data_IF_205409779676
#
_entry.id   IF_205409779676
#
_cell.length_a   1.000
_cell.length_b   1.000
_cell.length_c   1.000
_cell.angle_alpha   90.00
_cell.angle_beta   90.00
_cell.angle_gamma   90.00
#
_symmetry.space_group_name_H-M   'P 1'
#
loop_
_entity.id
_entity.type
_entity.pdbx_description
1 polymer ?
#
# COMPACT_ATOMS: atom_id res chain seq x y z
N UNK A 1 -16.14 27.09 -8.01
CA UNK A 1 -15.55 26.93 -8.70
C UNK A 1 -15.60 25.06 -9.38
N UNK A 2 -16.37 24.52 -10.26
CA UNK A 2 -15.98 23.42 -10.02
C UNK A 2 -14.99 23.02 -11.18
N UNK A 3 -14.36 21.62 -11.10
CA UNK A 3 -13.07 21.45 -12.20
C UNK A 3 -13.63 20.41 -13.24
N UNK A 4 -13.44 20.50 -14.24
CA UNK A 4 -13.60 20.19 -15.51
C UNK A 4 -12.71 18.96 -16.24
N UNK A 5 -12.19 18.00 -15.33
CA UNK A 5 -11.38 16.64 -15.93
C UNK A 5 -11.66 15.90 -17.18
N UNK A 6 -10.84 16.71 -18.20
CA UNK A 6 -10.45 15.89 -19.80
C UNK A 6 -9.90 14.53 -19.57
N UNK A 7 -10.30 13.37 -19.47
CA UNK A 7 -9.61 11.94 -19.51
C UNK A 7 -9.04 11.08 -20.55
N UNK A 8 -8.17 11.12 -20.66
CA UNK A 8 -7.36 10.38 -21.85
C UNK A 8 -7.25 8.97 -21.38
N UNK A 9 -7.13 8.19 -22.18
CA UNK A 9 -7.62 6.76 -22.32
C UNK A 9 -6.47 5.73 -20.94
N UNK A 10 -5.35 6.69 -20.99
CA UNK A 10 -4.34 5.72 -19.76
C UNK A 10 -5.06 6.66 -18.68
N UNK A 11 -5.76 7.82 -18.39
CA UNK A 11 -6.34 7.69 -16.87
C UNK A 11 -7.34 7.06 -17.03
N UNK A 12 -8.07 6.36 -18.22
CA UNK A 12 -9.20 5.98 -17.90
C UNK A 12 -9.14 4.07 -17.37
N UNK A 13 -7.94 3.89 -18.02
CA UNK A 13 -7.84 2.42 -18.19
C UNK A 13 -6.20 2.03 -16.49
N UNK A 14 -5.94 3.26 -15.77
CA UNK A 14 -5.38 3.35 -14.53
C UNK A 14 -5.99 2.36 -13.77
N UNK A 15 -6.88 1.97 -13.69
CA UNK A 15 -7.54 0.63 -12.51
C UNK A 15 -8.91 0.30 -12.93
N UNK A 16 -9.32 -0.34 -12.17
CA UNK A 16 -10.70 -0.46 -12.36
C UNK A 16 -11.65 0.63 -11.60
N UNK A 17 -12.82 0.76 -12.28
CA UNK A 17 -13.78 2.04 -12.10
C UNK A 17 -13.38 3.51 -11.69
N UNK A 18 -11.89 3.43 -12.62
CA UNK A 18 -11.13 5.01 -12.63
C UNK A 18 -12.23 5.99 -13.12
N UNK A 19 -13.13 6.21 -13.64
CA UNK A 19 -14.30 6.77 -14.12
C UNK A 19 -15.15 7.36 -12.85
N UNK A 20 -14.58 6.94 -11.25
CA UNK A 20 -14.92 6.51 -10.16
C UNK A 20 -14.06 7.54 -9.26
N UNK A 21 -12.73 7.88 -9.74
CA UNK A 21 -12.40 8.44 -9.04
C UNK A 21 -11.27 9.59 -8.88
N UNK A 22 -11.89 10.74 -10.06
CA UNK A 22 -11.87 11.79 -10.44
C UNK A 22 -12.52 12.95 -9.69
N UNK A 23 -12.20 14.12 -9.71
CA UNK A 23 -13.08 15.11 -9.01
C UNK A 23 -13.86 14.28 -7.55
N UNK A 24 -14.62 15.37 -6.39
CA UNK A 24 -15.47 15.49 -6.09
C UNK A 24 -16.86 15.98 -6.22
N UNK A 25 -17.68 15.91 -5.63
CA UNK A 25 -19.14 15.90 -5.76
C UNK A 25 -19.59 17.40 -6.18
N UNK A 26 -20.39 17.28 -7.64
CA UNK A 26 -20.21 18.45 -9.01
C UNK A 26 -19.16 18.65 -9.45
N UNK A 27 -18.38 17.93 -9.37
CA UNK A 27 -17.35 17.99 -10.63
C UNK A 27 -17.57 17.96 -12.06
N UNK A 28 -16.97 17.63 -12.88
CA UNK A 28 -17.46 17.24 -14.55
C UNK A 28 -16.18 16.22 -14.91
N UNK A 29 -16.96 15.38 -15.26
CA UNK A 29 -15.46 14.30 -16.13
C UNK A 29 -15.70 14.11 -17.56
N UNK A 30 -14.70 14.70 -18.46
CA UNK A 30 -15.31 14.11 -19.63
C UNK A 30 -14.56 14.11 -20.41
N UNK A 31 -14.98 12.65 -21.17
CA UNK A 31 -14.22 11.82 -21.83
C UNK A 31 -14.60 12.20 -23.09
N UNK A 32 -13.76 12.41 -23.98
CA UNK A 32 -13.54 12.56 -25.24
C UNK A 32 -14.02 11.20 -26.31
N UNK A 33 -15.01 11.10 -27.27
CA UNK A 33 -15.48 10.54 -27.88
C UNK A 33 -14.43 9.33 -28.44
N UNK A 34 -13.31 10.15 -29.43
CA UNK A 34 -12.43 9.52 -29.62
C UNK A 34 -11.86 8.28 -28.68
N UNK A 35 -11.62 8.89 -27.20
CA UNK A 35 -11.19 7.58 -26.48
C UNK A 35 -12.11 6.98 -26.28
N UNK A 36 -13.12 6.93 -26.45
CA UNK A 36 -14.39 6.21 -25.89
C UNK A 36 -14.92 4.67 -27.39
N UNK A 37 -14.22 5.91 -28.62
CA UNK A 37 -13.63 4.71 -29.99
C UNK A 37 -12.43 3.57 -29.56
N UNK A 38 -11.68 4.48 -28.91
CA UNK A 38 -10.19 3.55 -28.41
C UNK A 38 -10.16 2.30 -27.67
N UNK A 39 -11.67 2.47 -26.63
CA UNK A 39 -11.85 1.57 -25.81
C UNK A 39 -11.61 -0.04 -26.54
N UNK A 40 -12.48 0.12 -27.80
CA UNK A 40 -12.61 -1.13 -28.61
C UNK A 40 -11.22 -1.76 -28.58
N UNK A 41 -9.76 -1.03 -29.07
CA UNK A 41 -8.64 -1.61 -29.60
C UNK A 41 -7.92 -2.08 -28.50
N UNK A 42 -8.02 -1.77 -26.97
CA UNK A 42 -7.82 -2.40 -26.01
C UNK A 42 -6.84 -3.90 -25.51
N UNK A 43 -5.63 -4.17 -25.87
CA UNK A 43 -5.71 -5.73 -26.02
C UNK A 43 -4.89 -5.77 -24.37
N UNK A 44 -4.96 -7.86 -24.10
CA UNK A 44 -4.09 -7.71 -23.18
C UNK A 44 -4.35 -7.63 -21.72
N UNK A 45 -3.91 -6.84 -20.27
CA UNK A 45 -3.98 -6.67 -19.59
C UNK A 45 -5.21 -5.49 -19.25
N UNK A 46 -5.34 -4.33 -20.83
CA UNK A 46 -6.84 -3.38 -20.68
C UNK A 46 -7.25 -3.54 -21.14
N UNK A 47 -7.59 -4.69 -21.55
CA UNK A 47 -8.72 -5.02 -22.73
C UNK A 47 -9.97 -5.41 -21.67
N UNK A 48 -10.12 -5.91 -20.06
CA UNK A 48 -10.86 -6.05 -19.03
C UNK A 48 -10.99 -4.40 -19.33
N UNK A 49 -10.61 -4.01 -18.42
CA UNK A 49 -10.41 -2.56 -17.64
C UNK A 49 -11.27 -1.44 -19.14
N UNK A 50 -10.78 -1.66 -20.44
CA UNK A 50 -11.87 -1.15 -21.49
C UNK A 50 -12.88 -1.48 -21.81
N UNK A 51 -12.80 -2.80 -21.44
CA UNK A 51 -14.87 -3.71 -21.64
C UNK A 51 -15.62 -2.79 -20.35
N UNK A 52 -14.88 -2.40 -19.53
CA UNK A 52 -15.71 -2.24 -17.99
C UNK A 52 -15.96 -0.94 -18.26
N UNK A 53 -15.00 0.20 -18.49
CA UNK A 53 -15.45 1.52 -18.91
C UNK A 53 -16.13 1.81 -19.97
N UNK A 54 -16.40 0.72 -21.61
CA UNK A 54 -17.30 0.63 -22.20
C UNK A 54 -19.00 -0.15 -21.51
N UNK A 55 -18.67 -0.61 -20.84
CA UNK A 55 -20.10 -1.20 -20.44
C UNK A 55 -20.76 -0.57 -19.32
N UNK A 56 -19.55 0.43 -18.70
CA UNK A 56 -20.46 1.29 -17.77
C UNK A 56 -21.03 2.86 -18.77
N UNK A 57 -20.25 3.09 -19.70
CA UNK A 57 -20.64 4.01 -20.70
C UNK A 57 -22.24 3.58 -20.95
N UNK A 58 -22.67 2.52 -21.74
CA UNK A 58 -23.80 1.66 -22.54
C UNK A 58 -24.54 1.85 -21.29
N UNK A 59 -24.01 1.85 -19.97
CA UNK A 59 -25.21 1.70 -19.13
C UNK A 59 -25.46 2.91 -18.27
N UNK A 60 -25.13 3.87 -18.98
CA UNK A 60 -26.09 5.60 -18.91
C UNK A 60 -26.62 6.05 -19.81
N UNK A 61 -27.88 6.57 -19.31
CA UNK A 61 -28.53 7.32 -20.39
C UNK A 61 -27.56 8.04 -21.39
N UNK A 62 -28.55 7.83 -22.77
CA UNK A 62 -27.47 8.72 -24.03
C UNK A 62 -27.52 9.85 -23.84
N UNK A 63 -28.91 10.66 -23.76
CA UNK A 63 -29.33 11.93 -23.47
C UNK A 63 -28.46 12.50 -22.51
N UNK A 64 -28.44 11.94 -21.39
CA UNK A 64 -27.70 12.53 -20.16
C UNK A 64 -26.18 12.83 -20.30
N UNK A 65 -25.82 11.70 -20.81
CA UNK A 65 -24.30 11.69 -21.15
C UNK A 65 -23.55 12.77 -22.66
N UNK A 66 -24.48 12.94 -23.44
CA UNK A 66 -24.05 13.40 -24.35
C UNK A 66 -24.68 15.38 -24.27
N UNK A 67 -25.93 15.45 -23.27
CA UNK A 67 -26.08 16.84 -23.13
C UNK A 67 -25.59 17.37 -21.77
N UNK A 68 -26.30 17.14 -20.73
CA UNK A 68 -26.05 17.38 -19.65
C UNK A 68 -24.68 17.19 -18.29
N UNK A 69 -24.49 16.13 -18.57
CA UNK A 69 -24.00 15.01 -18.19
C UNK A 69 -24.75 14.38 -17.20
N UNK A 70 -24.49 12.72 -16.93
CA UNK A 70 -24.83 12.20 -15.84
C UNK A 70 -24.23 12.13 -14.72
N UNK A 71 -25.00 12.01 -13.61
CA UNK A 71 -24.38 11.90 -12.20
C UNK A 71 -24.09 11.00 -11.82
N UNK A 72 -23.06 10.64 -11.29
CA UNK A 72 -22.36 9.24 -11.10
C UNK A 72 -22.63 9.11 -9.71
N UNK A 73 -22.71 7.83 -9.12
CA UNK A 73 -22.95 7.44 -7.45
C UNK A 73 -21.65 8.16 -6.89
N UNK A 74 -20.76 8.77 -7.05
CA UNK A 74 -19.66 9.53 -5.66
C UNK A 74 -20.48 11.02 -6.12
N UNK A 75 -21.65 11.56 -6.77
CA UNK A 75 -21.63 12.83 -6.89
C UNK A 75 -20.87 13.94 -8.26
N UNK A 76 -20.03 13.02 -8.52
CA UNK A 76 -19.25 13.53 -10.34
C UNK A 76 -20.35 13.56 -11.13
N UNK A 77 -19.89 14.72 -12.43
CA UNK A 77 -21.17 14.62 -13.19
C UNK A 77 -20.18 14.10 -14.59
N UNK A 78 -20.79 12.89 -14.98
CA UNK A 78 -20.21 12.29 -16.52
C UNK A 78 -20.73 12.54 -17.93
N UNK A 79 -19.86 12.89 -18.64
CA UNK A 79 -20.15 13.77 -19.93
C UNK A 79 -19.27 12.75 -21.09
N UNK A 80 -20.06 12.70 -22.23
CA UNK A 80 -18.82 12.75 -23.53
C UNK A 80 -19.36 13.76 -24.55
N UNK A 81 -17.91 13.72 -24.71
CA UNK A 81 -18.11 15.08 -25.87
C UNK A 81 -16.99 15.02 -27.26
N UNK A 82 -17.88 14.98 -28.26
CA UNK A 82 -17.09 15.64 -29.76
C UNK A 82 -16.83 16.49 -29.89
N UNK A 83 -15.76 16.67 -30.64
CA UNK A 83 -14.97 17.60 -31.62
C UNK A 83 -14.54 17.79 -33.22
N UNK A 84 -15.23 17.92 -33.56
CA UNK A 84 -15.16 17.88 -35.61
C UNK A 84 -13.80 18.99 -35.86
N UNK A 85 -14.08 20.12 -35.62
CA UNK A 85 -13.17 21.30 -36.05
C UNK A 85 -11.72 21.49 -34.95
N UNK A 86 -10.65 21.36 -35.42
CA UNK A 86 -9.04 21.38 -34.74
C UNK A 86 -8.44 22.69 -35.33
N UNK A 87 -8.67 23.90 -34.18
CA UNK A 87 -7.91 24.98 -33.75
C UNK A 87 -6.30 25.04 -34.58
N UNK A 88 -6.53 26.10 -35.26
CA UNK A 88 -4.96 26.28 -35.57
C UNK A 88 -3.83 26.11 -34.42
N UNK A 89 -4.40 26.39 -33.56
CA UNK A 89 -3.11 26.49 -32.01
C UNK A 89 -2.74 24.97 -31.82
N UNK A 90 -3.93 23.86 -31.73
CA UNK A 90 -3.41 22.69 -31.59
C UNK A 90 -3.57 21.80 -32.81
N UNK A 91 -3.79 22.43 -34.16
CA UNK A 91 -2.84 21.62 -35.26
C UNK A 91 -1.88 22.32 -35.25
N UNK A 92 -1.05 22.93 -35.09
CA UNK A 92 0.59 23.51 -34.77
C UNK A 92 1.32 21.89 -34.66
N UNK A 93 0.56 21.17 -33.70
CA UNK A 93 1.89 20.05 -33.35
C UNK A 93 0.70 18.69 -33.51
N UNK A 94 2.37 18.82 -34.94
CA UNK A 94 2.35 18.20 -36.06
C UNK A 94 2.03 16.35 -35.96
N UNK A 95 3.42 15.95 -34.48
CA UNK A 95 3.50 14.94 -34.54
C UNK A 95 2.47 14.34 -33.20
N UNK A 96 1.34 15.04 -32.69
CA UNK A 96 -0.39 14.52 -31.84
C UNK A 96 -0.66 13.50 -32.71
N UNK A 97 -1.51 12.50 -32.12
CA UNK A 97 -2.49 11.83 -32.90
C UNK A 97 -3.77 12.62 -32.91
N UNK A 98 -4.62 12.23 -34.03
CA UNK A 98 -5.60 13.28 -33.94
C UNK A 98 -6.29 13.16 -32.63
N UNK A 99 -6.88 12.62 -32.10
CA UNK A 99 -7.55 11.68 -30.22
C UNK A 99 -6.53 12.63 -29.61
N UNK A 100 -5.42 12.85 -29.61
CA UNK A 100 -4.67 13.73 -28.35
C UNK A 100 -4.88 15.32 -28.96
N UNK A 101 -4.90 15.64 -30.39
CA UNK A 101 -5.70 16.77 -30.64
C UNK A 101 -7.25 17.10 -30.39
N UNK A 102 -7.74 15.99 -30.39
CA UNK A 102 -9.09 16.29 -30.14
C UNK A 102 -9.35 16.74 -28.76
N UNK A 103 -8.65 15.97 -27.46
CA UNK A 103 -8.86 15.85 -26.24
C UNK A 103 -8.27 17.51 -26.11
N UNK A 104 -6.94 18.23 -26.18
CA UNK A 104 -6.92 19.70 -26.32
C UNK A 104 -8.14 20.81 -26.56
N UNK A 105 -8.29 20.44 -27.71
CA UNK A 105 -9.57 20.99 -28.41
C UNK A 105 -10.45 20.85 -27.80
N UNK A 106 -11.01 19.72 -26.97
CA UNK A 106 -12.41 19.67 -26.05
C UNK A 106 -11.92 21.00 -24.60
N UNK A 107 -10.38 20.79 -24.28
CA UNK A 107 -9.83 21.26 -23.15
C UNK A 107 -10.29 22.88 -23.41
N UNK A 108 -9.76 23.44 -24.65
CA UNK A 108 -9.58 25.08 -25.03
C UNK A 108 -11.87 25.07 -25.27
N UNK A 109 -12.40 24.60 -25.92
CA UNK A 109 -13.93 24.41 -26.09
C UNK A 109 -14.42 24.84 -24.44
N UNK A 110 -14.02 24.04 -23.74
CA UNK A 110 -14.40 24.30 -22.40
C UNK A 110 -14.30 25.07 -21.47
N UNK A 111 -12.79 25.99 -21.87
CA UNK A 111 -12.83 26.96 -21.16
C UNK A 111 -13.29 28.20 -21.47
N UNK A 112 -13.40 28.13 -22.70
CA UNK A 112 -14.27 29.12 -23.88
C UNK A 112 -15.73 28.99 -23.21
N UNK A 113 -16.26 28.01 -22.62
CA UNK A 113 -18.00 27.54 -22.57
C UNK A 113 -17.96 28.07 -20.86
N UNK A 114 -16.76 27.44 -20.17
CA UNK A 114 -16.81 27.30 -18.63
C UNK A 114 -15.80 28.42 -18.16
N UNK A 115 -15.60 29.55 -18.04
CA UNK A 115 -14.61 30.83 -17.67
C UNK A 115 -14.43 30.46 -16.43
N UNK A 116 -15.46 30.63 -15.67
CA UNK A 116 -14.88 29.84 -13.59
C UNK A 116 -14.70 28.94 -13.48
N UNK A 117 -14.76 27.68 -14.54
CA UNK A 117 -14.69 26.62 -14.42
C UNK A 117 -12.75 26.10 -14.25
N UNK A 118 -12.72 25.39 -13.42
CA UNK A 118 -10.86 24.90 -13.97
C UNK A 118 -10.93 23.91 -14.91
N UNK A 119 -10.17 24.06 -15.97
CA UNK A 119 -10.42 22.75 -16.68
C UNK A 119 -8.71 21.91 -16.67
N UNK A 120 -9.02 20.31 -16.67
CA UNK A 120 -7.54 19.62 -16.52
C UNK A 120 -7.83 18.56 -17.04
N UNK A 121 -6.48 19.08 -17.94
CA UNK A 121 -6.28 17.48 -19.17
C UNK A 121 -5.57 16.20 -17.86
N UNK A 122 -5.81 15.08 -18.41
CA UNK A 122 -5.54 14.37 -17.11
C UNK A 122 -5.03 13.03 -18.66
N UNK A 123 -3.89 12.97 -18.34
CA UNK A 123 -2.71 12.16 -18.87
C UNK A 123 -1.70 11.50 -18.85
N UNK A 124 -1.38 10.18 -18.92
CA UNK A 124 0.04 9.78 -18.70
C UNK A 124 0.97 9.84 -19.71
N UNK A 125 0.48 11.01 -20.64
CA UNK A 125 1.51 10.88 -21.69
C UNK A 125 2.41 12.48 -20.84
N UNK A 126 3.76 12.32 -21.05
CA UNK A 126 4.39 13.41 -20.63
C UNK A 126 4.19 14.55 -22.08
N UNK A 127 4.74 14.10 -23.19
CA UNK A 127 4.32 14.98 -24.47
C UNK A 127 2.93 16.01 -24.52
N UNK A 128 1.99 15.32 -24.03
CA UNK A 128 1.00 15.49 -23.96
C UNK A 128 0.02 17.05 -23.09
N UNK A 129 0.80 16.36 -21.98
CA UNK A 129 0.77 17.35 -20.32
C UNK A 129 1.71 18.41 -21.08
N UNK A 130 2.72 18.68 -21.68
CA UNK A 130 3.65 19.52 -21.66
C UNK A 130 3.09 20.36 -22.97
N UNK A 131 2.46 19.72 -23.68
CA UNK A 131 1.58 20.66 -24.78
C UNK A 131 0.32 21.68 -24.52
N UNK A 132 -0.50 20.39 -23.45
CA UNK A 132 -1.58 21.06 -23.01
C UNK A 132 -1.14 22.55 -22.04
N UNK A 133 0.10 22.76 -21.28
CA UNK A 133 0.68 23.59 -20.50
C UNK A 133 0.92 25.10 -21.86
N UNK A 134 1.29 24.60 -22.40
CA UNK A 134 1.65 25.68 -23.62
C UNK A 134 0.38 26.19 -24.36
N UNK A 135 -0.72 25.41 -24.22
CA UNK A 135 -1.90 25.89 -24.73
C UNK A 135 -2.52 26.93 -23.51
N UNK A 136 -1.96 26.98 -22.14
CA UNK A 136 -2.58 26.72 -20.98
C UNK A 136 -3.77 26.68 -20.41
N UNK A 137 -3.59 25.02 -20.85
CA UNK A 137 -4.50 24.32 -19.85
C UNK A 137 -3.63 23.06 -19.06
N UNK A 138 -4.30 23.59 -17.94
CA UNK A 138 -3.92 22.61 -16.77
C UNK A 138 -3.82 21.39 -16.92
N UNK A 139 -2.74 20.72 -16.90
CA UNK A 139 -2.68 19.27 -17.00
C UNK A 139 -1.66 18.55 -15.64
N UNK A 140 -2.77 17.40 -15.67
CA UNK A 140 -2.43 16.16 -14.17
C UNK A 140 -2.10 14.96 -15.03
N UNK A 141 -0.68 14.48 -14.23
CA UNK A 141 -0.39 13.10 -14.71
C UNK A 141 -1.54 11.84 -13.73
N UNK A 142 -2.66 11.31 -14.73
CA UNK A 142 -3.09 10.48 -14.14
C UNK A 142 -2.63 9.24 -13.12
N UNK A 143 -1.67 8.92 -12.51
CA UNK A 143 -1.26 8.30 -11.92
C UNK A 143 -0.88 8.97 -9.91
N UNK A 144 -1.14 10.19 -10.26
CA UNK A 144 -0.93 11.33 -9.23
C UNK A 144 -1.97 11.65 -8.64
N UNK A 145 -3.34 11.05 -9.07
CA UNK A 145 -5.01 10.89 -8.35
C UNK A 145 -5.00 8.97 -7.86
N UNK A 146 -4.31 8.02 -8.07
CA UNK A 146 -4.58 6.62 -7.65
C UNK A 146 -3.74 6.52 -6.50
N UNK A 147 -2.09 7.07 -6.64
CA UNK A 147 -1.66 7.52 -5.50
C UNK A 147 -0.97 8.76 -4.88
N UNK A 148 -1.31 9.40 -4.10
CA UNK A 148 -1.23 10.32 -3.56
C UNK A 148 0.57 10.84 -4.13
N UNK A 149 1.05 11.65 -4.16
CA UNK A 149 2.15 11.97 -3.73
C UNK A 149 3.07 11.64 -2.73
N UNK A 150 4.03 11.26 -2.50
CA UNK A 150 4.92 10.64 -1.29
C UNK A 150 4.84 11.28 0.29
N UNK A 151 4.46 12.31 -0.14
CA UNK A 151 4.10 13.00 1.49
C UNK A 151 2.56 13.18 1.44
N UNK A 152 1.76 13.09 0.75
CA UNK A 152 0.14 12.79 1.11
C UNK A 152 -0.27 11.13 1.16
N UNK A 153 0.46 10.19 0.79
CA UNK A 153 0.55 9.38 1.41
C UNK A 153 -0.04 8.76 2.71
N UNK A 154 -1.24 7.88 2.77
CA UNK A 154 -1.44 7.45 4.05
C UNK A 154 -0.23 6.87 5.03
N UNK A 155 0.07 6.60 5.90
CA UNK A 155 0.75 6.76 7.17
C UNK A 155 0.45 5.77 7.28
N UNK A 156 -0.57 5.16 7.95
CA UNK A 156 -1.29 3.95 9.13
C UNK A 156 -0.87 4.90 10.41
N UNK A 157 -0.12 6.14 10.96
CA UNK A 157 0.75 6.74 12.24
C UNK A 157 0.36 8.04 12.19
N UNK A 158 -0.13 8.24 13.13
CA UNK A 158 0.04 9.79 13.41
C UNK A 158 0.46 10.54 14.44
N UNK A 159 0.91 11.90 14.83
CA UNK A 159 0.80 12.59 15.92
C UNK A 159 -0.24 13.00 16.58
N UNK A 160 -1.19 12.77 17.50
CA UNK A 160 -2.29 13.41 17.60
C UNK A 160 -2.17 14.16 19.36
N UNK A 161 -2.91 15.23 19.75
CA UNK A 161 -2.55 16.37 20.79
C UNK A 161 -4.28 15.77 21.14
N UNK A 162 -3.84 15.91 22.28
CA UNK A 162 -5.84 15.34 23.15
C UNK A 162 -5.03 16.60 24.68
N UNK A 163 -6.58 16.97 24.99
CA UNK A 163 -6.91 18.03 26.11
C UNK A 163 -6.31 16.95 27.44
N UNK A 164 -5.56 17.46 28.13
CA UNK A 164 -5.02 17.12 29.59
C UNK A 164 -5.71 16.18 30.47
N UNK A 165 -7.00 16.92 30.57
CA UNK A 165 -8.02 15.64 31.32
C UNK A 165 -8.08 14.48 30.16
N UNK A 166 -8.27 14.68 29.03
CA UNK A 166 -8.60 12.97 28.02
C UNK A 166 -7.42 12.84 27.80
N UNK A 167 -5.91 12.91 28.11
CA UNK A 167 -4.94 12.19 28.06
C UNK A 167 -4.62 11.46 29.36
N UNK A 168 -5.17 11.96 30.74
CA UNK A 168 -5.27 11.65 32.13
C UNK A 168 -6.07 10.47 32.33
N UNK A 169 -7.28 10.99 31.36
CA UNK A 169 -8.02 9.23 31.49
C UNK A 169 -7.77 8.39 30.40
N UNK A 170 -7.24 8.41 29.22
CA UNK A 170 -6.32 7.40 28.67
C UNK A 170 -5.10 6.88 29.37
N UNK A 171 -4.26 7.27 30.41
CA UNK A 171 -3.56 6.81 31.30
C UNK A 171 -4.10 5.87 32.66
N UNK A 172 -5.08 6.41 32.50
CA UNK A 172 -5.92 5.84 33.95
C UNK A 172 -6.98 4.35 33.33
N UNK A 173 -7.88 4.68 32.47
CA UNK A 173 -8.78 3.79 32.00
C UNK A 173 -8.31 3.01 30.52
N UNK A 174 -7.01 2.92 29.70
CA UNK A 174 -6.53 2.61 29.07
C UNK A 174 -7.10 3.06 27.62
N UNK A 175 -8.34 3.46 27.60
CA UNK A 175 -10.07 3.92 27.01
C UNK A 175 -10.18 5.81 26.96
N UNK A 176 -10.37 6.39 25.56
CA UNK A 176 -10.99 7.82 25.63
C UNK A 176 -11.81 7.89 24.61
N UNK A 177 -12.87 8.23 24.81
CA UNK A 177 -13.72 8.47 23.49
C UNK A 177 -13.12 9.71 22.66
N UNK A 178 -13.31 9.43 21.56
CA UNK A 178 -12.70 10.56 20.38
C UNK A 178 -14.08 11.55 20.23
N UNK A 179 -12.93 12.73 20.23
CA UNK A 179 -14.06 14.14 20.10
C UNK A 179 -13.44 14.56 18.86
N UNK A 180 -13.45 14.88 17.65
CA UNK A 180 -12.58 15.33 16.58
C UNK A 180 -13.00 16.63 17.05
N UNK A 181 -12.49 17.47 17.38
CA UNK A 181 -12.37 19.03 17.62
C UNK A 181 -11.54 19.50 16.37
N UNK A 182 -10.65 18.87 15.71
CA UNK A 182 -9.90 19.66 14.29
C UNK A 182 -10.54 19.03 13.00
N UNK A 183 -11.81 19.18 12.74
CA UNK A 183 -12.38 18.92 10.99
C UNK A 183 -11.28 18.37 10.06
N UNK A 184 -10.19 19.00 10.24
CA UNK A 184 -9.10 18.85 9.26
C UNK A 184 -8.06 17.87 9.05
N UNK A 185 -8.12 17.34 10.70
CA UNK A 185 -7.34 15.51 10.93
C UNK A 185 -8.26 15.00 11.16
N UNK A 186 -8.84 14.01 9.84
CA UNK A 186 -9.73 12.63 9.58
C UNK A 186 -8.50 11.59 10.51
N UNK A 187 -9.53 11.24 11.25
CA UNK A 187 -8.60 9.61 12.16
C UNK A 187 -9.48 8.51 10.95
N UNK A 188 -8.61 7.82 10.47
CA UNK A 188 -8.87 6.18 9.93
C UNK A 188 -9.19 4.90 10.90
N UNK A 189 -9.73 3.92 10.71
CA UNK A 189 -10.01 2.91 11.47
C UNK A 189 -8.63 2.32 11.89
N UNK A 190 -8.62 1.84 12.97
CA UNK A 190 -6.98 1.02 13.18
C UNK A 190 -5.65 2.02 13.00
N UNK A 191 -6.09 3.34 13.03
CA UNK A 191 -4.73 4.38 12.89
C UNK A 191 -4.08 4.35 14.33
N UNK A 192 -3.21 4.41 14.27
CA UNK A 192 -1.81 4.28 15.49
C UNK A 192 -1.40 5.72 15.65
N UNK A 193 -1.74 6.07 17.25
CA UNK A 193 -1.51 7.79 17.10
C UNK A 193 -0.51 7.50 18.45
N UNK A 194 0.44 8.34 18.73
CA UNK A 194 1.36 9.22 19.00
C UNK A 194 0.67 10.29 19.85
N UNK A 195 0.35 9.82 21.15
CA UNK A 195 -0.73 10.86 21.98
C UNK A 195 -0.29 11.75 22.52
N UNK A 196 0.25 13.18 22.46
CA UNK A 196 0.44 14.04 23.23
C UNK A 196 -0.57 14.69 24.13
N UNK A 197 -0.04 15.41 25.35
CA UNK A 197 -1.12 16.04 26.21
C UNK A 197 -0.47 17.23 25.76
N UNK A 198 -1.80 18.37 25.20
CA UNK A 198 -2.01 19.75 25.08
C UNK A 198 -0.69 20.62 25.69
N UNK A 199 -0.42 20.31 27.09
CA UNK A 199 0.54 21.13 27.69
C UNK A 199 1.98 20.68 27.34
N UNK A 200 2.31 19.44 26.45
CA UNK A 200 3.50 19.27 26.11
C UNK A 200 4.37 18.21 27.61
N UNK A 201 3.55 17.95 28.91
CA UNK A 201 4.37 18.13 30.14
C UNK A 201 4.41 16.66 30.25
N UNK A 202 3.41 15.62 29.68
CA UNK A 202 3.51 14.15 30.12
C UNK A 202 4.03 13.31 29.45
N UNK A 203 4.78 13.69 28.56
CA UNK A 203 5.37 12.59 27.70
C UNK A 203 4.27 11.86 26.63
N UNK A 204 4.44 11.22 25.96
CA UNK A 204 3.74 10.08 24.71
C UNK A 204 3.53 9.27 25.29
N UNK A 205 2.06 9.04 24.89
CA UNK A 205 1.20 7.69 25.35
C UNK A 205 0.90 6.84 24.02
N UNK A 206 0.81 5.81 23.55
CA UNK A 206 1.39 5.17 22.15
C UNK A 206 -0.57 4.70 22.32
N UNK A 207 -1.19 4.86 21.22
CA UNK A 207 -2.34 4.35 21.29
C UNK A 207 -3.13 3.83 19.66
N UNK A 208 -3.88 4.07 19.73
CA UNK A 208 -4.83 2.95 18.20
C UNK A 208 -6.45 4.14 18.41
N UNK A 209 -6.36 4.59 17.13
CA UNK A 209 -8.29 4.75 16.97
C UNK A 209 -8.84 3.68 16.54
N UNK A 210 -9.89 3.43 17.61
CA UNK A 210 -10.82 2.08 17.03
C UNK A 210 -12.23 2.52 15.98
N UNK A 211 -12.19 3.61 15.51
CA UNK A 211 -13.16 4.15 14.94
C UNK A 211 -13.98 4.62 15.96
N UNK A 212 -13.98 4.93 17.39
CA UNK A 212 -14.52 5.46 18.20
C UNK A 212 -14.18 6.09 19.21
N UNK A 213 -13.21 5.44 19.44
CA UNK A 213 -12.03 5.45 20.95
C UNK A 213 -10.64 5.94 20.17
N UNK A 214 -10.20 6.32 21.21
CA UNK A 214 -8.25 6.48 21.24
C UNK A 214 -8.63 5.52 22.63
N UNK A 215 -7.95 4.15 21.94
CA UNK A 215 -7.23 3.12 23.17
C UNK A 215 -5.84 2.80 23.20
N UNK A 216 -5.09 2.79 24.10
CA UNK A 216 -3.74 1.99 24.32
C UNK A 216 -3.79 0.84 23.89
N UNK A 217 -2.08 0.60 23.49
CA UNK A 217 -1.84 -0.90 23.37
C UNK A 217 -1.66 -1.68 24.26
N UNK A 218 -2.26 -3.12 23.82
CA UNK A 218 -2.50 -4.24 24.76
C UNK A 218 -2.16 -4.88 24.77
N UNK A 219 -0.92 -5.06 23.35
CA UNK A 219 0.30 -6.22 23.62
C UNK A 219 1.97 -5.49 23.41
N UNK A 220 2.16 -6.09 24.16
CA UNK A 220 3.76 -6.20 24.23
C UNK A 220 4.64 -7.24 23.97
N UNK A 221 5.62 -6.96 23.44
CA UNK A 221 6.51 -7.81 22.91
C UNK A 221 7.04 -8.57 24.56
N UNK A 222 7.55 -9.71 24.73
CA UNK A 222 7.71 -10.14 26.14
C UNK A 222 9.43 -9.24 26.31
N UNK A 223 9.51 -9.22 27.80
CA UNK A 223 10.52 -8.51 28.19
C UNK A 223 12.17 -8.56 27.28
N UNK A 224 12.03 -9.66 26.52
CA UNK A 224 13.43 -10.29 25.99
C UNK A 224 12.90 -9.79 24.11
N UNK A 225 11.95 -9.08 23.62
CA UNK A 225 12.09 -8.34 22.62
C UNK A 225 11.53 -7.01 22.51
N UNK A 226 12.66 -6.09 23.14
CA UNK A 226 12.41 -4.89 23.63
C UNK A 226 12.32 -4.18 21.85
N UNK A 227 11.01 -3.81 21.89
CA UNK A 227 10.57 -2.98 20.61
C UNK A 227 11.38 -1.52 20.66
N UNK A 228 12.06 -1.32 19.91
CA UNK A 228 13.32 0.09 20.11
C UNK A 228 12.79 1.07 20.01
N UNK A 229 11.54 1.63 19.22
CA UNK A 229 10.95 2.86 19.01
C UNK A 229 9.20 2.71 19.02
N UNK A 230 8.78 3.72 18.78
CA UNK A 230 7.29 3.69 18.72
C UNK A 230 6.66 2.83 17.49
N UNK A 231 7.09 2.75 16.55
CA UNK A 231 6.45 1.87 15.22
C UNK A 231 6.41 0.41 15.44
N UNK A 232 7.45 -0.08 16.46
CA UNK A 232 7.73 -1.45 16.49
C UNK A 232 6.89 -2.29 17.52
N UNK A 233 6.28 -0.89 18.20
CA UNK A 233 5.02 -1.40 19.49
C UNK A 233 3.83 -1.54 18.48
N UNK A 234 4.15 -0.44 17.37
CA UNK A 234 2.64 -0.57 16.81
C UNK A 234 2.61 -1.97 15.63
N UNK A 235 3.56 -2.32 15.03
CA UNK A 235 3.63 -3.13 14.70
C UNK A 235 3.66 -4.34 15.51
N UNK A 236 3.93 -4.60 16.66
CA UNK A 236 3.90 -5.78 17.76
C UNK A 236 2.71 -5.58 18.23
N UNK A 237 1.33 -4.72 18.09
CA UNK A 237 0.29 -4.86 18.53
C UNK A 237 -0.12 -5.15 17.28
N UNK A 238 0.01 -5.36 16.23
CA UNK A 238 -0.75 -5.77 14.95
C UNK A 238 -0.59 -6.73 14.47
N UNK A 239 0.65 -7.45 15.14
CA UNK A 239 1.08 -8.75 14.71
C UNK A 239 0.47 -9.43 16.01
N UNK A 240 -0.22 -9.47 17.09
CA UNK A 240 -0.32 -10.28 18.70
C UNK A 240 -1.79 -9.73 18.53
N UNK A 241 -2.77 -8.63 17.80
CA UNK A 241 -4.12 -9.27 17.81
C UNK A 241 -3.91 -10.23 16.76
N UNK A 242 -5.93 -10.41 17.58
CA UNK A 242 -6.22 -11.99 17.01
C UNK A 242 -6.51 -11.95 14.98
N UNK A 243 -6.62 -12.57 14.79
CA UNK A 243 -7.06 -12.69 13.08
C UNK A 243 -8.04 -12.55 12.70
N UNK A 244 -9.11 -12.42 13.87
CA UNK A 244 -10.49 -12.08 13.69
C UNK A 244 -10.99 -10.36 13.78
N UNK A 245 -9.93 -9.91 14.22
CA UNK A 245 -10.17 -8.23 14.44
C UNK A 245 -9.06 -7.68 13.57
N UNK A 246 -7.98 -8.48 13.12
CA UNK A 246 -6.82 -7.72 12.24
C UNK A 246 -6.62 -8.68 11.33
N UNK A 247 -7.36 -9.19 10.24
CA UNK A 247 -6.34 -9.89 9.55
C UNK A 247 -5.20 -9.64 8.21
N UNK A 248 -5.08 -8.57 8.33
CA UNK A 248 -4.16 -7.44 7.56
C UNK A 248 -3.51 -6.71 8.25
N UNK A 249 -2.10 -6.90 7.94
CA UNK A 249 -1.15 -6.05 8.71
C UNK A 249 -0.10 -5.49 7.68
N UNK A 250 -0.25 -4.07 7.45
CA UNK A 250 0.81 -3.39 6.28
C UNK A 250 1.76 -2.70 6.80
N UNK A 251 3.14 -3.14 6.49
CA UNK A 251 4.16 -2.15 7.05
C UNK A 251 5.19 -1.79 5.91
N UNK A 252 4.82 -0.31 6.09
CA UNK A 252 5.88 0.16 4.94
C UNK A 252 7.06 0.81 5.92
N UNK A 253 8.12 1.22 5.04
CA UNK A 253 9.24 1.84 5.41
C UNK A 253 10.91 1.33 4.93
N UNK A 254 11.96 1.98 5.39
CA UNK A 254 13.12 1.84 4.78
C UNK A 254 13.63 0.47 5.20
N UNK A 255 14.56 0.16 4.52
CA UNK A 255 16.39 -0.80 4.90
C UNK A 255 16.46 -0.81 6.72
N UNK A 256 16.62 -2.03 7.56
CA UNK A 256 16.95 -1.53 8.73
C UNK A 256 16.15 -1.07 9.68
N UNK A 257 14.76 -0.39 9.60
CA UNK A 257 14.06 -0.48 10.29
C UNK A 257 13.00 -1.09 11.38
N UNK A 258 13.98 -2.57 11.07
CA UNK A 258 12.85 -3.93 11.64
C UNK A 258 11.75 -4.59 10.87
N UNK A 259 10.94 -4.08 10.26
CA UNK A 259 9.89 -4.57 9.63
C UNK A 259 9.73 -6.08 9.74
N UNK A 260 10.59 -7.01 8.93
CA UNK A 260 11.07 -8.66 8.72
C UNK A 260 11.31 -8.87 9.78
N UNK A 261 12.45 -8.65 10.82
CA UNK A 261 12.93 -9.11 11.97
C UNK A 261 12.04 -8.80 13.34
N UNK A 262 10.75 -8.12 13.07
CA UNK A 262 9.83 -7.50 14.26
C UNK A 262 8.70 -8.84 14.00
N UNK A 263 8.13 -9.10 12.52
CA UNK A 263 7.31 -9.97 11.34
C UNK A 263 7.79 -11.08 12.35
N UNK A 264 8.86 -11.69 11.73
CA UNK A 264 9.18 -13.33 11.91
C UNK A 264 9.35 -13.44 13.21
N UNK A 265 9.77 -12.80 13.86
CA UNK A 265 9.96 -12.94 15.61
C UNK A 265 8.66 -13.05 16.43
N UNK A 266 7.74 -12.49 15.50
CA UNK A 266 6.01 -12.53 16.11
C UNK A 266 5.83 -13.51 15.77
N UNK A 267 5.57 -13.87 14.75
CA UNK A 267 5.30 -15.03 13.86
C UNK A 267 5.80 -16.56 14.42
N UNK A 268 6.76 -16.45 14.84
CA UNK A 268 7.46 -17.83 15.53
C UNK A 268 6.71 -17.88 16.96
N UNK A 269 6.53 -16.47 17.55
CA UNK A 269 6.09 -16.75 19.01
C UNK A 269 4.13 -17.15 19.07
N UNK A 270 3.78 -16.98 17.98
CA UNK A 270 2.59 -17.15 17.50
C UNK A 270 2.16 -18.89 16.97
N UNK A 271 3.31 -19.19 16.81
CA UNK A 271 3.57 -20.52 16.49
C UNK A 271 3.31 -21.99 17.81
N UNK A 272 3.36 -23.08 17.77
CA UNK A 272 3.75 -24.24 18.32
C UNK A 272 5.02 -24.13 19.04
N UNK A 273 6.07 -22.99 18.78
CA UNK A 273 7.64 -23.13 19.06
C UNK A 273 7.66 -21.44 19.88
N UNK A 274 6.58 -21.33 20.16
CA UNK A 274 5.47 -19.82 21.15
C UNK A 274 5.81 -20.40 22.66
N UNK A 275 6.34 -19.31 23.77
CA UNK A 275 6.28 -19.58 24.32
C UNK A 275 5.16 -18.64 25.54
N UNK A 276 4.42 -19.23 26.36
CA UNK A 276 3.47 -18.58 27.36
C UNK A 276 1.71 -18.42 26.52
N UNK A 277 1.24 -17.58 26.98
CA UNK A 277 -0.59 -17.28 26.48
C UNK A 277 -0.62 -17.15 24.75
N UNK A 278 0.31 -17.01 23.69
CA UNK A 278 0.13 -16.35 22.52
C UNK A 278 0.20 -17.63 21.62
N UNK A 279 1.36 -18.62 22.09
CA UNK A 279 1.66 -20.27 21.66
C UNK A 279 0.28 -20.65 20.68
N UNK A 280 0.77 -21.33 19.66
CA UNK A 280 -0.39 -21.69 19.28
C UNK A 280 -1.45 -21.46 18.10
N UNK A 281 -1.39 -19.87 17.54
CA UNK A 281 -2.39 -18.97 17.51
C UNK A 281 -2.45 -19.36 15.88
N UNK A 282 -1.42 -19.68 15.35
CA UNK A 282 -1.30 -20.52 13.95
C UNK A 282 -0.48 -21.69 13.72
N UNK A 283 -0.76 -22.24 13.38
CA UNK A 283 -0.08 -23.75 12.87
C UNK A 283 1.00 -23.96 11.93
N UNK A 284 0.83 -22.65 10.70
CA UNK A 284 2.45 -22.40 10.33
C UNK A 284 2.41 -20.88 9.98
N UNK A 285 3.92 -20.95 9.24
CA UNK A 285 4.42 -19.49 9.19
C UNK A 285 4.64 -19.40 7.25
N UNK A 286 3.62 -19.01 6.52
CA UNK A 286 4.05 -19.05 4.63
C UNK A 286 4.94 -17.60 4.45
N UNK A 287 5.68 -17.98 3.90
CA UNK A 287 6.72 -17.08 3.35
C UNK A 287 6.36 -16.81 1.73
N UNK A 288 6.20 -15.40 1.40
CA UNK A 288 5.84 -15.70 0.15
C UNK A 288 7.09 -13.95 -0.38
N UNK A 289 8.00 -14.72 -1.23
CA UNK A 289 8.79 -13.36 -1.80
C UNK A 289 8.01 -13.35 -3.51
N UNK A 290 8.28 -12.49 -4.11
CA UNK A 290 7.90 -11.82 -5.28
C UNK A 290 9.49 -12.14 -5.88
N UNK A 291 9.55 -13.11 -7.21
CA UNK A 291 10.51 -13.33 -8.01
C UNK A 291 10.77 -12.37 -9.34
N UNK A 292 11.92 -11.45 -8.39
CA UNK A 292 12.05 -9.99 -8.94
C UNK A 292 13.42 -10.93 -9.99
N UNK A 293 13.08 -10.94 -11.31
CA UNK A 293 14.28 -11.76 -11.97
C UNK A 293 15.38 -10.60 -11.92
N UNK A 294 16.69 -10.42 -11.56
CA UNK A 294 17.99 -9.12 -11.53
C UNK A 294 18.21 -9.00 -13.21
N UNK A 295 17.44 -8.83 -14.00
CA UNK A 295 17.89 -8.93 -15.46
C UNK A 295 16.97 -9.75 -16.89
N UNK A 296 16.65 -9.63 -17.57
CA UNK A 296 15.82 -9.84 -18.90
C UNK A 296 15.41 -11.88 -18.55
N UNK A 297 16.35 -11.93 -17.36
CA UNK A 297 16.01 -13.72 -17.20
C UNK A 297 14.88 -14.42 -16.53
N UNK A 298 13.72 -14.77 -17.15
CA UNK A 298 12.91 -15.54 -16.71
C UNK A 298 13.55 -16.24 -16.08
N UNK A 299 12.95 -16.77 -14.98
CA UNK A 299 13.43 -18.12 -13.90
C UNK A 299 13.65 -19.27 -14.84
N UNK A 300 13.60 -19.34 -16.04
CA UNK A 300 14.14 -20.64 -16.53
C UNK A 300 14.13 -21.76 -15.90
N UNK A 301 13.67 -22.68 -16.41
CA UNK A 301 14.58 -24.20 -15.84
C UNK A 301 15.97 -24.33 -15.20
N UNK A 302 15.99 -23.80 -13.48
CA UNK A 302 17.08 -23.57 -12.52
C UNK A 302 16.95 -25.13 -12.53
N UNK A 303 18.17 -26.04 -12.24
CA UNK A 303 18.00 -27.41 -11.79
C UNK A 303 17.76 -27.72 -10.03
N UNK A 304 17.13 -28.10 -9.52
CA UNK A 304 16.75 -27.97 -8.05
C UNK A 304 15.65 -27.94 -7.75
N UNK A 305 15.56 -28.44 -5.90
CA UNK A 305 14.48 -28.20 -5.31
C UNK A 305 14.22 -26.66 -5.33
N UNK A 306 12.71 -26.67 -4.82
CA UNK A 306 11.88 -25.16 -4.41
C UNK A 306 12.90 -24.53 -4.05
N UNK A 307 13.24 -25.37 -2.70
CA UNK A 307 14.59 -24.82 -1.33
C UNK A 307 15.66 -23.91 -2.01
N UNK A 308 16.20 -24.44 -3.18
CA UNK A 308 17.78 -23.84 -3.45
C UNK A 308 17.43 -22.96 -4.65
N UNK A 309 16.15 -22.82 -5.12
CA UNK A 309 15.44 -21.60 -6.09
C UNK A 309 15.36 -20.85 -5.34
N UNK A 310 14.86 -20.67 -4.03
CA UNK A 310 14.26 -19.82 -3.55
C UNK A 310 15.38 -19.14 -2.58
N UNK A 311 16.50 -19.62 -1.96
CA UNK A 311 17.26 -19.41 -1.45
C UNK A 311 18.25 -18.26 -1.16
N UNK A 312 18.27 -18.00 -2.86
CA UNK A 312 19.26 -16.86 -2.52
C UNK A 312 18.46 -15.36 -2.56
N UNK A 313 16.97 -15.42 -2.52
CA UNK A 313 15.79 -14.40 -1.89
C UNK A 313 15.68 -14.59 -1.01
N UNK A 314 15.60 -15.34 0.14
CA UNK A 314 15.28 -15.68 1.36
C UNK A 314 16.25 -15.16 2.68
N UNK A 315 17.62 -15.05 1.95
CA UNK A 315 18.74 -14.56 2.71
C UNK A 315 18.51 -13.95 3.81
N UNK A 316 17.64 -12.56 3.40
CA UNK A 316 17.45 -11.58 5.10
C UNK A 316 16.12 -11.83 6.00
N UNK A 317 15.28 -13.01 5.44
CA UNK A 317 14.35 -13.74 6.58
C UNK A 317 15.03 -14.77 7.32
N UNK A 318 15.67 -15.76 5.92
CA UNK A 318 16.78 -16.85 6.49
C UNK A 318 17.56 -16.35 8.05
N UNK A 319 17.73 -15.14 7.75
CA UNK A 319 19.52 -14.42 8.98
C UNK A 319 18.38 -13.86 10.02
N UNK A 320 17.23 -13.57 9.65
CA UNK A 320 16.82 -13.65 11.07
C UNK A 320 15.86 -13.75 11.71
N UNK A 321 15.48 -15.74 11.03
CA UNK A 321 14.72 -16.36 11.42
C UNK A 321 16.15 -16.87 12.48
N UNK A 322 17.16 -17.11 12.11
CA UNK A 322 18.48 -17.93 12.35
C UNK A 322 18.95 -16.96 13.74
N UNK A 323 18.49 -15.57 13.53
CA UNK A 323 19.28 -14.94 14.67
C UNK A 323 18.04 -14.57 15.92
N UNK A 324 16.99 -14.89 15.43
CA UNK A 324 15.73 -15.40 16.45
C UNK A 324 15.70 -16.30 17.36
N UNK A 325 16.29 -17.21 16.80
CA UNK A 325 16.88 -18.54 17.73
C UNK A 325 18.13 -18.23 18.25
N UNK A 326 19.05 -17.72 17.59
CA UNK A 326 20.35 -17.63 18.62
C UNK A 326 19.78 -16.71 19.78
N UNK A 327 19.09 -15.71 19.55
CA UNK A 327 18.62 -14.76 20.55
C UNK A 327 17.91 -15.47 22.05
N UNK A 328 16.74 -16.51 21.29
CA UNK A 328 16.06 -16.93 22.36
C UNK A 328 16.73 -18.12 23.43
N UNK A 329 17.96 -19.00 22.62
CA UNK A 329 18.88 -20.04 23.48
C UNK A 329 19.72 -19.14 24.38
N UNK A 330 20.53 -17.83 23.84
CA UNK A 330 21.07 -17.46 25.06
C UNK A 330 20.30 -16.54 26.11
N UNK A 331 19.11 -16.26 25.87
CA UNK A 331 18.38 -15.79 26.93
C UNK A 331 17.88 -17.51 28.15
N UNK A 332 17.46 -18.26 27.50
CA UNK A 332 17.34 -19.32 28.08
C UNK A 332 18.55 -20.08 28.91
N UNK A 333 19.84 -19.47 28.20
CA UNK A 333 21.31 -20.32 29.06
C UNK A 333 21.81 -19.06 30.35
N UNK A 334 21.15 -17.97 30.17
CA UNK A 334 22.01 -16.76 31.40
C UNK A 334 22.97 -16.48 31.29
N UNK A 335 23.94 -16.63 29.80
CA UNK A 335 24.80 -16.50 29.97
C UNK A 335 25.15 -15.19 28.59
N UNK A 336 25.24 -13.92 29.25
CA UNK A 336 25.74 -12.89 28.01
C UNK A 336 27.13 -13.89 27.66
N UNK A 337 27.86 -14.28 26.87
CA UNK A 337 28.58 -14.32 26.44
C UNK A 337 29.35 -15.68 25.64
N UNK A 338 28.33 -16.37 25.52
CA UNK A 338 27.98 -18.18 25.20
C UNK A 338 28.66 -17.88 23.87
N UNK A 339 29.02 -18.65 22.93
CA UNK A 339 29.79 -18.91 21.64
C UNK A 339 27.76 -19.00 20.96
N UNK A 340 27.97 -18.32 20.05
CA UNK A 340 26.68 -18.25 18.94
C UNK A 340 26.85 -20.20 18.49
N UNK A 341 25.74 -20.88 18.57
CA UNK A 341 25.66 -21.84 18.38
C UNK A 341 24.56 -22.09 16.88
N UNK A 342 25.63 -21.39 15.61
CA UNK A 342 24.77 -21.41 14.39
C UNK A 342 24.78 -22.87 13.82
N UNK A 343 24.83 -23.72 14.24
CA UNK A 343 24.65 -24.56 13.75
C UNK A 343 23.09 -25.55 14.65
N UNK A 344 23.08 -25.30 15.39
CA UNK A 344 21.43 -25.29 16.40
C UNK A 344 20.66 -24.90 15.55
N UNK A 345 20.86 -23.46 15.56
CA UNK A 345 19.86 -22.77 15.00
C UNK A 345 19.35 -23.46 13.70
N UNK A 346 20.49 -23.97 13.01
CA UNK A 346 20.37 -24.24 11.73
C UNK A 346 19.45 -25.09 11.49
N UNK A 347 19.82 -26.35 12.48
CA UNK A 347 19.06 -27.59 12.69
C UNK A 347 17.54 -27.26 13.16
N UNK A 348 17.62 -26.31 13.84
CA UNK A 348 15.87 -25.68 14.88
C UNK A 348 15.29 -25.24 13.29
N UNK A 349 16.06 -24.14 12.15
CA UNK A 349 14.97 -23.75 11.15
C UNK A 349 14.63 -25.11 10.35
N UNK A 350 15.75 -26.12 10.05
CA UNK A 350 15.58 -27.18 8.91
C UNK A 350 14.46 -28.68 9.80
N UNK A 351 14.66 -28.25 10.95
CA UNK A 351 13.52 -29.18 11.54
C UNK A 351 11.82 -28.32 11.23
N UNK A 352 11.80 -27.04 11.40
CA UNK A 352 10.67 -26.32 10.96
C UNK A 352 10.19 -26.25 9.82
N UNK A 353 10.88 -26.18 8.62
CA UNK A 353 10.94 -26.34 7.60
C UNK A 353 9.62 -28.23 6.78
N UNK A 354 11.01 -28.89 8.12
CA UNK A 354 10.68 -30.58 7.64
C UNK A 354 9.29 -30.58 8.38
N UNK A 355 8.91 -30.10 9.17
CA UNK A 355 7.91 -30.29 9.77
C UNK A 355 6.46 -29.50 9.59
N UNK A 356 6.30 -28.66 8.37
CA UNK A 356 5.72 -27.62 7.89
C UNK A 356 5.63 -26.90 8.66
N UNK A 357 6.15 -26.22 9.45
CA UNK A 357 5.55 -25.20 10.20
C UNK A 357 6.16 -23.72 9.60
N UNK A 358 7.01 -23.72 9.16
CA UNK A 358 7.77 -22.56 7.92
C UNK A 358 7.68 -23.56 6.52
N UNK A 359 6.69 -22.83 5.74
CA UNK A 359 6.94 -22.99 4.14
C UNK A 359 7.07 -22.16 3.66
N UNK A 360 8.06 -22.41 2.35
CA UNK A 360 8.54 -21.23 1.72
C UNK A 360 7.61 -21.12 0.02
N UNK A 361 7.15 -20.28 -0.60
CA UNK A 361 6.62 -19.95 -1.71
C UNK A 361 6.63 -19.35 -2.31
N UNK A 362 6.61 -19.13 -3.71
CA UNK A 362 6.70 -18.05 -4.95
C UNK A 362 5.51 -17.79 -4.79
N UNK A 363 5.30 -16.44 -4.93
CA UNK A 363 3.85 -15.49 -4.90
C UNK A 363 2.91 -16.45 -5.67
N UNK A 364 3.30 -16.48 -6.85
CA UNK A 364 2.43 -17.10 -8.05
C UNK A 364 1.71 -18.24 -7.62
N UNK A 365 2.41 -19.28 -6.85
CA UNK A 365 1.94 -20.61 -6.71
C UNK A 365 0.88 -20.33 -4.88
N UNK A 366 1.30 -19.19 -4.22
CA UNK A 366 0.42 -18.30 -3.10
C UNK A 366 -1.42 -18.56 -3.57
N UNK A 367 -1.43 -17.36 -4.72
CA UNK A 367 -2.30 -17.32 -5.52
C UNK A 367 -3.41 -18.53 -6.03
N UNK A 368 -2.97 -19.96 -5.73
CA UNK A 368 -3.65 -21.03 -6.32
C UNK A 368 -4.02 -22.09 -5.08
N UNK A 369 -3.38 -21.49 -4.10
CA UNK A 369 -3.88 -22.34 -2.27
C UNK A 369 -5.24 -21.47 -1.25
N UNK A 370 -6.03 -22.12 -0.92
CA UNK A 370 -6.31 -21.83 0.55
C UNK A 370 -5.83 -21.96 1.19
N UNK A 371 -5.23 -21.11 2.56
CA UNK A 371 -4.69 -21.20 3.79
C UNK A 371 -5.29 -20.36 5.09
N UNK A 372 -5.80 -21.43 5.74
CA UNK A 372 -6.39 -21.43 7.12
C UNK A 372 -5.15 -21.71 8.16
N UNK A 373 -5.77 -20.78 9.39
CA UNK A 373 -5.24 -20.66 10.63
C UNK A 373 -3.40 -20.76 10.40
N UNK A 374 -2.94 -20.18 9.10
CA UNK A 374 -1.68 -19.34 9.11
C UNK A 374 -1.68 -18.33 8.95
N UNK A 375 -0.28 -17.54 9.47
CA UNK A 375 0.53 -16.71 8.96
C UNK A 375 1.02 -16.35 7.68
N UNK A 376 0.70 -15.40 6.94
CA UNK A 376 1.15 -15.37 5.64
C UNK A 376 1.86 -14.18 5.68
N UNK A 377 3.55 -14.41 5.36
CA UNK A 377 4.09 -12.85 5.20
C UNK A 377 4.74 -12.57 4.18
N UNK A 378 4.33 -11.41 3.24
CA UNK A 378 4.71 -11.32 1.81
C UNK A 378 5.77 -10.41 2.06
N UNK A 379 6.76 -10.45 1.91
CA UNK A 379 8.05 -9.45 1.92
C UNK A 379 8.86 -9.10 0.53
N UNK A 380 8.96 -7.72 0.33
CA UNK A 380 9.72 -6.94 -0.40
C UNK A 380 8.17 -6.89 -1.74
N UNK A 381 7.00 -6.23 -1.11
CA UNK A 381 5.88 -6.12 -1.88
C UNK A 381 6.10 -4.53 -2.38
N UNK A 382 6.73 -4.05 -2.40
CA UNK A 382 6.94 -3.21 -3.55
C UNK A 382 7.48 -3.46 -5.19
N UNK A 383 7.58 -4.65 -4.79
CA UNK A 383 7.77 -5.83 -6.05
C UNK A 383 6.88 -6.49 -6.81
N UNK A 384 5.51 -6.38 -5.88
CA UNK A 384 4.10 -6.78 -6.54
C UNK A 384 3.60 -6.41 -7.07
N UNK A 385 3.25 -6.30 -8.45
CA UNK A 385 2.25 -5.92 -9.19
C UNK A 385 0.79 -5.45 -8.19
N UNK A 386 0.39 -4.86 -8.41
CA UNK A 386 -0.63 -4.22 -7.79
C UNK A 386 -2.01 -5.24 -8.01
N UNK A 387 -2.25 -5.40 -9.15
CA UNK A 387 -3.08 -6.55 -9.14
C UNK A 387 -3.17 -8.50 -8.61
N UNK A 388 -1.97 -8.77 -8.48
CA UNK A 388 -1.89 -9.71 -7.49
C UNK A 388 -2.28 -9.80 -6.18
N UNK A 389 -2.18 -8.66 -5.63
CA UNK A 389 -2.96 -8.73 -4.61
C UNK A 389 -4.48 -8.81 -3.95
N UNK A 390 -5.02 -9.24 -5.15
CA UNK A 390 -6.97 -9.54 -5.01
C UNK A 390 -6.52 -11.07 -4.81
N UNK A 391 -5.69 -11.74 -5.47
CA UNK A 391 -5.52 -13.03 -5.27
C UNK A 391 -4.85 -13.61 -3.94
N UNK A 392 -4.00 -12.75 -3.46
CA UNK A 392 -3.00 -13.01 -2.40
C UNK A 392 -4.46 -12.87 -1.17
N UNK A 393 -4.87 -11.76 -1.31
CA UNK A 393 -5.83 -11.42 0.31
C UNK A 393 -7.38 -12.55 0.05
N UNK A 394 -7.67 -12.47 -1.37
CA UNK A 394 -8.67 -14.05 -1.14
C UNK A 394 -8.25 -15.17 -0.98
N UNK A 395 -7.34 -15.42 -0.71
CA UNK A 395 -6.39 -16.91 -0.16
C UNK A 395 -6.49 -16.78 1.21
N UNK A 396 -6.27 -15.10 1.91
CA UNK A 396 -6.15 -15.77 3.28
C UNK A 396 -7.23 -16.26 4.07
N UNK A 397 -7.34 -17.10 4.52
CA UNK A 397 -8.38 -18.20 5.01
C UNK A 397 -8.71 -17.91 6.27
N UNK A 398 -9.63 -18.21 7.12
CA UNK A 398 -10.20 -18.48 8.46
C UNK A 398 -9.20 -18.67 9.22
N UNK A 399 -9.18 -18.15 10.35
CA UNK A 399 -8.13 -17.92 11.19
C UNK A 399 -6.23 -17.70 10.79
N UNK A 400 -6.67 -17.12 9.70
CA UNK A 400 -4.95 -16.67 8.99
C UNK A 400 -4.82 -14.79 9.14
N UNK A 401 -3.64 -14.63 8.74
CA UNK A 401 -2.98 -12.81 9.28
C UNK A 401 -2.26 -13.13 7.76
N UNK A 402 -2.63 -12.05 7.15
CA UNK A 402 -1.62 -11.73 5.68
C UNK A 402 -0.88 -10.52 6.62
N UNK A 403 0.22 -10.54 6.23
CA UNK A 403 1.73 -9.33 6.86
C UNK A 403 1.81 -8.86 5.29
N UNK A 404 2.02 -7.86 5.14
CA UNK A 404 2.54 -7.24 3.89
C UNK A 404 3.34 -6.46 4.06
N UNK A 405 5.26 -6.58 3.50
CA UNK A 405 6.38 -5.55 3.96
C UNK A 405 6.78 -5.19 2.84
N UNK A 406 7.13 -3.93 2.98
CA UNK A 406 7.92 -3.10 1.81
C UNK A 406 8.89 -2.06 2.08
N UNK A 407 9.68 -1.77 1.06
CA UNK A 407 10.29 -0.51 1.19
C UNK A 407 10.02 0.27 -0.54
N UNK A 408 8.98 1.16 -0.14
CA UNK A 408 9.24 2.19 -1.81
C UNK A 408 10.29 2.68 -2.40
N UNK A 409 11.08 2.99 -1.71
CA UNK A 409 12.55 3.17 -2.22
C UNK A 409 13.34 2.17 -2.45
N UNK A 410 12.87 0.64 -2.57
CA UNK A 410 13.45 -0.75 -3.24
C UNK A 410 12.80 -1.13 -4.19
N UNK A 411 12.42 -0.33 -5.19
CA UNK A 411 11.82 -0.88 -6.40
C UNK A 411 12.86 -1.35 -7.12
N UNK A 412 12.81 -2.46 -7.89
CA UNK A 412 13.46 -3.44 -8.47
C UNK A 412 12.62 -4.02 -9.76
N UNK A 413 11.34 -3.72 -9.73
CA UNK A 413 10.39 -3.97 -11.36
C UNK A 413 10.66 -3.23 -12.39
N UNK A 414 11.02 -3.08 -13.15
CA UNK A 414 11.09 -2.26 -14.61
C UNK A 414 9.76 -1.52 -14.62
N UNK A 415 8.40 -2.26 -14.20
CA UNK A 415 6.96 -1.68 -14.31
C UNK A 415 7.00 -0.96 -13.84
N UNK A 416 7.62 -0.28 -12.27
CA UNK A 416 6.91 -0.13 -10.86
C UNK A 416 7.76 1.05 -10.60
N UNK A 417 7.43 2.13 -9.55
CA UNK A 417 8.38 3.21 -9.32
C UNK A 417 8.31 3.41 -7.59
N UNK A 418 8.69 4.18 -7.63
CA UNK A 418 8.98 4.16 -5.51
C UNK A 418 7.32 5.02 -5.63
N UNK A 419 6.30 5.60 -6.33
CA UNK A 419 5.02 5.72 -5.22
C UNK A 419 4.14 4.83 -6.27
N UNK A 420 3.83 4.50 -7.48
CA UNK A 420 2.85 3.38 -7.89
C UNK A 420 4.17 1.76 -8.09
N UNK A 421 3.76 1.11 -6.85
CA UNK A 421 4.05 0.09 -6.23
C UNK A 421 3.37 -0.85 -5.50
N UNK A 422 3.58 -1.83 -5.33
CA UNK A 422 2.20 -2.85 -4.33
C UNK A 422 2.38 -2.64 -3.13
N UNK A 423 3.41 -2.05 -2.30
CA UNK A 423 2.93 -1.26 -0.61
C UNK A 423 2.07 -0.35 -0.23
N UNK A 424 2.29 0.58 -1.41
CA UNK A 424 1.83 2.23 -1.62
C UNK A 424 0.23 1.74 -2.17
N UNK A 425 0.28 1.03 -3.21
CA UNK A 425 -1.48 0.42 -3.36
C UNK A 425 -2.37 -0.44 -1.97
N UNK A 426 -1.55 -1.39 -1.51
CA UNK A 426 -2.72 -1.61 -0.19
C UNK A 426 -2.41 -0.67 0.97
N UNK A 427 -1.36 -0.31 1.23
CA UNK A 427 -1.53 1.15 2.05
C UNK A 427 -2.73 2.11 1.67
N UNK A 428 -3.18 2.61 0.41
CA UNK A 428 -4.25 3.57 0.20
C UNK A 428 -5.68 2.80 0.08
N UNK A 429 -5.60 1.21 -0.31
CA UNK A 429 -6.81 0.81 -0.46
C UNK A 429 -7.45 0.38 0.42
N UNK A 430 -6.49 0.05 1.75
CA UNK A 430 -7.04 -0.39 3.08
C UNK A 430 -7.11 0.41 3.75
N UNK A 431 -7.15 2.18 3.66
CA UNK A 431 -6.82 3.01 4.59
C UNK A 431 -8.67 3.43 5.51
N UNK A 432 -9.34 3.01 4.71
CA UNK A 432 -10.90 3.01 5.84
C UNK A 432 -11.19 1.69 6.45
N UNK A 433 -10.63 0.27 6.24
CA UNK A 433 -10.91 -0.94 6.49
C UNK A 433 -10.74 -1.19 8.29
N UNK A 434 -11.50 -1.15 8.69
CA UNK A 434 -11.62 -1.82 10.12
C UNK A 434 -10.31 -3.24 10.16
N UNK A 435 -10.37 -4.07 8.95
CA UNK A 435 -9.88 -5.17 9.45
C UNK A 435 -8.66 -5.20 8.74
N UNK A 436 -7.39 -3.94 9.06
CA UNK A 436 -6.02 -3.60 8.24
C UNK A 436 -5.58 -2.97 9.62
N UNK A 437 -4.65 -3.02 9.91
CA UNK A 437 -3.39 -2.54 10.68
C UNK A 437 -2.69 -2.06 9.78
N UNK A 438 -2.05 -0.36 9.72
CA UNK A 438 -1.03 -0.10 8.84
C UNK A 438 0.01 0.38 9.42
N UNK A 439 1.41 0.38 9.09
CA UNK A 439 2.48 1.21 9.67
C UNK A 439 3.32 1.78 8.45
N UNK A 440 3.49 3.10 9.06
CA UNK A 440 4.81 3.17 7.84
C UNK A 440 5.64 3.52 9.13
N UNK A 441 6.98 2.90 8.82
CA UNK A 441 8.24 3.29 9.90
C UNK A 441 9.14 4.27 8.92
N UNK A 442 9.96 4.84 9.78
CA UNK A 442 10.66 6.41 9.66
C UNK A 442 12.04 6.16 9.14
N UNK A 443 12.87 6.49 8.45
CA UNK A 443 14.17 6.50 7.89
C UNK A 443 15.17 7.05 9.25
N UNK A 444 14.65 7.86 10.29
CA UNK A 444 15.45 8.30 11.57
C UNK A 444 15.44 7.00 12.69
N UNK A 445 14.47 6.44 12.38
CA UNK A 445 14.68 5.16 13.28
C UNK A 445 14.99 4.13 13.05
N UNK A 446 16.28 3.76 12.08
CA UNK A 446 17.07 2.90 11.74
C UNK A 446 17.61 2.47 12.96
N UNK A 447 17.42 0.92 12.81
CA UNK A 447 18.47 0.48 13.79
C UNK A 447 19.49 -0.44 13.95
N UNK A 448 20.00 -0.01 12.62
CA UNK A 448 20.99 -0.90 11.98
C UNK A 448 22.72 0.51 12.51
N UNK A 449 23.52 -0.20 12.30
CA UNK A 449 24.75 0.40 12.47
C UNK A 449 24.77 1.30 11.72
N UNK A 450 25.42 2.74 11.91
CA UNK A 450 26.03 3.85 11.55
C UNK A 450 26.35 4.10 9.73
N UNK A 451 26.60 2.75 9.69
CA UNK A 451 27.08 3.01 7.80
C UNK A 451 25.68 3.03 7.14
N UNK A 452 24.88 2.26 7.77
CA UNK A 452 23.45 2.08 7.07
C UNK A 452 22.45 3.90 7.24
N UNK A 453 22.87 4.16 8.70
CA UNK A 453 21.80 5.33 8.63
C UNK A 453 22.82 6.08 7.56
N UNK A 454 23.75 6.33 7.58
CA UNK A 454 24.53 7.45 6.40
C UNK A 454 24.24 6.65 5.19
N UNK A 455 24.46 5.86 4.74
CA UNK A 455 23.51 5.26 3.40
C UNK A 455 22.36 5.89 3.00
N UNK A 456 21.72 5.59 4.14
CA UNK A 456 20.70 5.99 3.71
C UNK A 456 20.38 7.83 3.70
N UNK A 457 21.32 8.44 4.09
CA UNK A 457 20.78 9.97 4.17
C UNK A 457 21.48 10.50 2.68
N UNK A 458 22.59 9.51 2.30
CA UNK A 458 23.60 10.20 1.00
C UNK A 458 22.95 9.20 -0.34
N UNK A 459 22.60 8.09 -0.02
CA UNK A 459 21.99 7.44 -1.55
C UNK A 459 20.60 7.19 -1.84
N UNK A 460 19.57 8.06 -0.91
CA UNK A 460 18.14 8.03 -1.26
C UNK A 460 18.44 10.26 -1.40
#
# INVERSE_FOLDING_TARGET
MAKQFVLRAGALLSRKKAYLAFGEAGDHLVIPMAIVEKLHYFEGAKRNMAAEVSEYIKSCPNDELLGKGYVQSNGTILSVKYVEDISSEVNRFTELSLQDKQCLQICLNLQKEFPDDEVILVSKSTPLLLKAEILKVKSMDAPDMIYPSLDRQYSGVTNYTISTESFNALMTSGKVFFQNDDPSHLLYPNEFLMVHDESYNSGVKLARFDGTHIVGLNYQLNKDYHSKNAEQNFLTEALFTPPEVAPLVIVKGPAGTGKTYVTVTAALELTKYGSGNYSHVYDRIIIATPTVSGGNEEIGFLPGDVNQKVGPYLGGIYDNIINSFVRKNREKAGTYGASIDLNAAQDCFNQLMDDGTIAIQQLGTVAGHSFENSIIIVDEAQNVDPNYFLDIVTRTGEGSKLVVLGDPSQVKSPKLDSRINGINYMMECWKTSRLAYQISMNADKVVRGSLCQEALKLMN
#
